data_IF_976014161020
#
_entry.id   IF_976014161020
#
_cell.length_a   1.000
_cell.length_b   1.000
_cell.length_c   1.000
_cell.angle_alpha   90.00
_cell.angle_beta   90.00
_cell.angle_gamma   90.00
#
_symmetry.space_group_name_H-M   'P 1'
#
loop_
_entity.id
_entity.type
_entity.pdbx_description
1 polymer ?
#
# COMPACT_ATOMS: atom_id res chain seq x y z
N UNK A 1 16.09 1.15 17.97
CA UNK A 1 15.44 2.49 16.86
C UNK A 1 15.78 1.84 15.74
N UNK A 2 14.88 2.20 14.94
CA UNK A 2 14.17 1.69 13.59
C UNK A 2 12.85 2.28 12.48
N UNK A 3 12.31 2.67 13.30
CA UNK A 3 11.27 3.39 12.76
C UNK A 3 11.14 4.47 11.41
N UNK A 4 12.34 4.25 10.91
CA UNK A 4 12.03 5.85 9.80
C UNK A 4 12.60 5.05 8.81
N UNK A 5 13.32 3.74 8.45
CA UNK A 5 13.73 3.71 7.11
C UNK A 5 12.85 2.59 6.13
N UNK A 6 11.73 1.69 7.13
CA UNK A 6 10.81 1.19 6.44
C UNK A 6 9.57 2.08 6.04
N UNK A 7 9.20 3.22 6.65
CA UNK A 7 8.48 4.28 6.16
C UNK A 7 8.90 4.99 5.28
N UNK A 8 10.27 5.06 4.65
CA UNK A 8 10.15 5.88 3.48
C UNK A 8 9.58 5.00 2.27
N UNK A 9 9.81 3.62 2.49
CA UNK A 9 9.48 2.77 1.55
C UNK A 9 7.83 2.75 1.69
N UNK A 10 6.97 2.85 2.51
CA UNK A 10 5.88 2.93 3.03
C UNK A 10 5.22 3.96 1.95
N UNK A 11 5.74 5.30 2.75
CA UNK A 11 5.15 6.60 1.87
C UNK A 11 5.56 6.95 0.50
N UNK A 12 6.50 5.83 0.15
CA UNK A 12 6.58 5.68 -1.34
C UNK A 12 5.71 5.24 -2.60
N UNK A 13 5.69 3.88 -1.85
CA UNK A 13 4.63 3.14 -2.40
C UNK A 13 3.19 3.47 -2.67
N UNK A 14 2.68 4.52 -1.10
CA UNK A 14 1.55 5.21 -0.90
C UNK A 14 1.57 6.14 -2.30
N UNK A 15 2.62 7.37 -2.39
CA UNK A 15 2.32 7.90 -3.45
C UNK A 15 2.32 7.39 -5.16
N UNK A 16 3.51 6.22 -5.42
CA UNK A 16 3.11 5.76 -6.63
C UNK A 16 1.54 4.99 -6.67
N UNK A 17 1.44 3.95 -5.73
CA UNK A 17 -0.26 3.91 -5.81
C UNK A 17 -1.60 4.45 -6.29
N UNK A 18 -1.14 5.81 -5.47
CA UNK A 18 -2.07 6.85 -5.85
C UNK A 18 -1.84 7.51 -7.28
N UNK A 19 -0.80 7.29 -7.80
CA UNK A 19 -0.59 8.16 -9.37
C UNK A 19 -0.94 7.60 -10.21
N UNK A 20 -0.54 5.89 -10.22
CA UNK A 20 -0.68 4.66 -10.84
C UNK A 20 -1.99 4.22 -11.21
N UNK A 21 -2.44 3.88 -9.46
CA UNK A 21 -3.67 2.55 -9.41
C UNK A 21 -2.57 1.22 -8.81
N UNK A 22 -1.69 1.13 -9.06
CA UNK A 22 -1.03 -0.13 -9.17
C UNK A 22 -0.11 0.03 -7.65
N UNK A 23 0.63 -1.54 -7.40
CA UNK A 23 1.73 -1.26 -6.37
C UNK A 23 2.93 -1.79 -7.13
N UNK A 24 4.26 -1.06 -6.59
CA UNK A 24 5.13 -1.58 -7.50
C UNK A 24 5.63 -2.93 -7.13
N UNK A 25 6.89 -3.50 -7.69
CA UNK A 25 7.26 -4.44 -7.60
C UNK A 25 8.19 -4.53 -6.94
N UNK A 26 8.66 -5.78 -6.02
CA UNK A 26 9.79 -5.93 -4.90
C UNK A 26 11.07 -5.39 -5.82
N UNK A 27 11.45 -6.50 -7.10
CA UNK A 27 12.54 -5.69 -7.49
C UNK A 27 12.68 -4.38 -8.11
N UNK A 28 11.46 -3.61 -8.41
CA UNK A 28 11.62 -1.86 -8.43
C UNK A 28 12.09 -1.41 -7.35
N UNK A 29 11.52 -1.98 -6.04
CA UNK A 29 12.02 -1.68 -4.90
C UNK A 29 13.40 -1.61 -4.63
N UNK A 30 13.89 -2.48 -4.47
CA UNK A 30 15.63 -3.14 -4.14
C UNK A 30 16.04 -1.75 -5.09
N UNK A 31 15.86 -2.15 -6.40
CA UNK A 31 16.52 -0.77 -7.11
C UNK A 31 16.64 0.48 -6.67
N UNK A 32 15.13 0.89 -6.06
CA UNK A 32 15.14 2.62 -6.01
C UNK A 32 15.39 2.70 -4.23
N UNK A 33 15.53 2.06 -3.69
CA UNK A 33 16.28 1.82 -1.98
C UNK A 33 17.20 0.86 -2.11
N UNK A 34 18.49 0.89 -3.26
CA UNK A 34 19.37 0.04 -2.83
C UNK A 34 20.62 0.03 -2.01
N UNK A 35 20.32 1.46 -1.34
CA UNK A 35 21.27 1.64 0.41
C UNK A 35 20.65 1.24 1.16
N UNK A 36 19.49 0.33 1.26
CA UNK A 36 18.36 -0.11 2.45
C UNK A 36 18.15 -1.65 2.42
N UNK A 37 18.51 -1.69 3.93
CA UNK A 37 18.32 -3.21 3.79
C UNK A 37 17.36 -3.56 3.30
N UNK A 38 17.34 -5.22 2.57
CA UNK A 38 16.21 -5.39 2.17
C UNK A 38 15.15 -6.23 3.27
N UNK A 39 15.41 -6.29 4.15
CA UNK A 39 14.21 -6.84 5.24
C UNK A 39 13.53 -5.27 6.13
N UNK A 40 13.83 -4.05 5.65
CA UNK A 40 13.27 -2.90 5.93
C UNK A 40 12.64 -2.78 4.82
N UNK A 41 12.69 -2.76 3.64
CA UNK A 41 12.09 -2.75 2.24
C UNK A 41 10.94 -4.12 2.31
N UNK A 42 11.16 -4.87 2.71
CA UNK A 42 10.07 -6.00 3.01
C UNK A 42 9.22 -5.55 4.08
N UNK A 43 9.68 -4.96 5.50
CA UNK A 43 8.66 -4.53 6.32
C UNK A 43 7.74 -3.31 5.55
N UNK A 44 8.92 -2.88 5.00
CA UNK A 44 7.61 -0.98 4.06
C UNK A 44 6.27 -2.04 2.88
N UNK A 45 7.03 -2.95 2.35
CA UNK A 45 5.88 -3.46 1.76
C UNK A 45 5.05 -3.98 2.34
N UNK A 46 5.19 -4.66 3.41
CA UNK A 46 3.78 -5.67 4.50
C UNK A 46 3.18 -4.59 5.08
N UNK A 47 3.68 -3.63 5.37
CA UNK A 47 3.06 -2.17 6.01
C UNK A 47 1.66 -1.29 5.15
N UNK A 48 2.23 -1.83 3.93
CA UNK A 48 1.37 -1.03 2.52
C UNK A 48 0.58 -1.85 1.96
N UNK A 49 0.71 -3.18 2.03
CA UNK A 49 -0.52 -4.29 1.83
C UNK A 49 -1.25 -3.96 2.68
N UNK A 50 -1.18 -4.20 4.16
CA UNK A 50 -1.75 -4.36 5.00
C UNK A 50 -3.08 -2.97 5.31
N UNK A 51 -2.07 -1.84 4.86
CA UNK A 51 -3.03 -0.55 4.68
C UNK A 51 -4.01 -0.73 3.62
N UNK A 52 -3.50 -1.01 2.36
CA UNK A 52 -4.48 -1.07 1.27
C UNK A 52 -5.53 -2.08 1.43
N UNK A 53 -5.03 -3.77 1.85
CA UNK A 53 -6.32 -4.27 2.46
C UNK A 53 -7.07 -4.15 3.17
N UNK A 54 -7.42 -3.34 4.22
CA UNK A 54 -7.31 -2.19 5.56
C UNK A 54 -8.64 -1.70 4.27
N UNK A 55 -7.99 -0.82 3.45
CA UNK A 55 -9.09 0.01 2.38
C UNK A 55 -9.84 -0.75 1.58
N UNK A 56 -9.33 -1.67 0.89
CA UNK A 56 -10.47 -2.63 -0.02
C UNK A 56 -11.26 -3.04 0.91
N UNK A 57 -11.29 -3.55 2.39
CA UNK A 57 -12.54 -3.99 3.44
C UNK A 57 -13.08 -3.19 3.93
N UNK A 58 -13.13 -1.61 3.77
CA UNK A 58 -13.77 -0.60 3.70
C UNK A 58 -14.39 -0.06 2.89
N UNK A 59 -13.87 -0.13 1.70
CA UNK A 59 -14.71 -0.59 0.30
C UNK A 59 -15.81 -0.76 -0.18
N UNK A 60 -16.49 -1.42 0.73
CA UNK A 60 -18.02 -1.62 0.37
C UNK A 60 -18.17 -0.27 -0.59
N UNK A 61 -18.86 -0.25 -1.97
CA UNK A 61 -19.42 0.95 -2.69
C UNK A 61 -20.91 1.01 -2.04
N UNK A 62 -21.49 1.62 -0.44
CA UNK A 62 -23.13 1.60 -0.77
C UNK A 62 -23.83 2.45 -1.19
N UNK A 63 -23.32 0.73 -2.37
CA UNK A 63 -24.38 1.36 -3.79
C UNK A 63 -25.86 1.06 -3.50
N UNK A 64 -26.50 2.15 -3.16
CA UNK A 64 -28.31 2.48 -3.20
C UNK A 64 -29.02 0.99 -3.93
N UNK A 65 -29.61 0.20 -3.37
CA UNK A 65 -30.91 0.25 -4.00
C UNK A 65 -31.80 0.27 -3.19
N UNK A 66 -32.32 1.38 -3.31
CA UNK A 66 -33.79 1.62 -2.98
C UNK A 66 -34.73 0.94 -3.73
N UNK A 67 -35.10 -0.51 -3.44
CA UNK A 67 -36.54 -0.77 -3.75
C UNK A 67 -37.32 -1.16 -3.31
N UNK A 68 -38.55 -0.82 -2.81
CA UNK A 68 -39.42 -0.92 -2.54
C UNK A 68 -40.12 -1.75 -3.22
N UNK A 69 -41.20 -3.35 -1.99
CA UNK A 69 -41.55 -3.86 -2.16
C UNK A 69 -42.78 -4.13 -1.42
N UNK A 70 -44.20 -4.31 -2.30
CA UNK A 70 -45.57 -4.08 -1.93
C UNK A 70 -45.94 -4.77 -0.57
#
# INVERSE_FOLDING_TARGET
MGGRNYWHVYNWLRQYYLATGAAAERMDLLAEFAEQESGEIDEGIAEFELAIGKRKKGAVPDGKEHTQAD
#
